data_IF_451458926098
#
_entry.id   IF_451458926098
#
_cell.length_a   1.000
_cell.length_b   1.000
_cell.length_c   1.000
_cell.angle_alpha   90.00
_cell.angle_beta   90.00
_cell.angle_gamma   90.00
#
_symmetry.space_group_name_H-M   'P 1'
#
loop_
_entity.id
_entity.type
_entity.pdbx_description
1 polymer ?
#
# COMPACT_ATOMS: atom_id res chain seq x y z
N UNK A 1 -11.13 -20.27 -4.27
CA UNK A 1 -10.37 -19.83 -3.29
C UNK A 1 -9.02 -18.93 -3.29
N UNK A 2 -8.08 -19.19 -4.30
CA UNK A 2 -7.14 -18.39 -4.12
C UNK A 2 -6.92 -17.04 -5.10
N UNK A 3 -8.10 -16.68 -5.83
CA UNK A 3 -8.59 -16.00 -6.92
C UNK A 3 -8.94 -14.52 -5.47
N UNK A 4 -9.73 -15.10 -4.73
CA UNK A 4 -11.01 -14.84 -3.82
C UNK A 4 -10.03 -14.13 -2.59
N UNK A 5 -8.65 -14.82 -1.73
CA UNK A 5 -7.93 -14.57 -0.98
C UNK A 5 -7.42 -13.60 -1.84
N UNK A 6 -6.89 -13.21 -2.80
CA UNK A 6 -5.91 -12.11 -3.50
C UNK A 6 -6.62 -10.82 -3.53
N UNK A 7 -7.88 -11.13 -3.94
CA UNK A 7 -8.85 -10.18 -4.13
C UNK A 7 -9.04 -9.40 -2.74
N UNK A 8 -9.39 -10.03 -1.91
CA UNK A 8 -9.49 -9.53 -0.35
C UNK A 8 -7.81 -9.05 0.19
N UNK A 9 -6.81 -9.38 -0.15
CA UNK A 9 -5.65 -8.86 0.04
C UNK A 9 -5.29 -7.69 -0.52
N UNK A 10 -5.96 -7.26 -1.81
CA UNK A 10 -5.69 -5.98 -2.53
C UNK A 10 -6.48 -4.83 -1.84
N UNK A 11 -8.03 -5.48 -1.49
CA UNK A 11 -8.45 -4.61 -1.13
C UNK A 11 -8.14 -4.09 0.22
N UNK A 12 -7.69 -5.45 1.03
CA UNK A 12 -7.11 -4.57 2.87
C UNK A 12 -5.96 -3.63 2.37
N UNK A 13 -5.19 -3.69 1.92
CA UNK A 13 -4.07 -2.98 0.97
C UNK A 13 -4.07 -1.81 0.64
N UNK A 14 -5.07 -1.50 -0.54
CA UNK A 14 -5.58 -0.46 -0.51
C UNK A 14 -5.95 0.42 0.61
N UNK A 15 -7.03 -0.12 1.48
CA UNK A 15 -7.29 0.24 2.77
C UNK A 15 -6.34 0.76 3.63
N UNK A 16 -4.85 0.35 3.39
CA UNK A 16 -4.15 0.54 4.68
C UNK A 16 -3.05 1.84 3.81
N UNK A 17 -2.89 1.87 2.76
CA UNK A 17 -2.32 2.65 1.93
C UNK A 17 -3.28 3.87 2.22
N UNK A 18 -4.53 3.60 1.99
CA UNK A 18 -5.54 5.34 2.22
C UNK A 18 -5.36 5.63 3.56
N UNK A 19 -5.11 5.19 4.42
CA UNK A 19 -5.12 5.45 6.41
C UNK A 19 -3.62 5.82 5.94
N UNK A 20 -2.51 5.12 5.62
CA UNK A 20 -1.15 5.72 5.78
C UNK A 20 -1.03 7.33 5.06
N UNK A 21 -2.14 7.81 4.20
CA UNK A 21 -1.98 9.04 3.77
C UNK A 21 -2.74 9.95 4.28
N UNK A 22 -3.65 9.75 4.64
CA UNK A 22 -4.63 10.49 5.78
C UNK A 22 -3.96 10.41 7.03
N UNK A 23 -3.34 9.59 7.41
CA UNK A 23 -2.77 10.12 9.00
C UNK A 23 -2.24 11.16 9.57
N UNK A 24 -1.22 11.48 8.43
CA UNK A 24 -0.64 12.60 8.68
C UNK A 24 -1.32 14.03 8.76
N UNK A 25 -2.86 14.06 7.77
CA UNK A 25 -3.61 15.23 8.16
C UNK A 25 -4.40 15.16 9.28
N UNK A 26 -4.74 13.83 9.90
CA UNK A 26 -5.92 13.92 10.94
C UNK A 26 -4.50 13.97 12.09
N UNK A 27 -3.92 14.20 12.56
CA UNK A 27 -3.32 13.96 14.09
C UNK A 27 -2.13 15.71 14.09
N UNK A 28 -2.41 16.26 15.02
CA UNK A 28 -2.11 17.15 15.20
C UNK A 28 -0.38 16.53 15.81
N UNK A 29 0.77 16.84 14.76
CA UNK A 29 2.09 16.56 14.79
C UNK A 29 2.67 17.27 15.69
N UNK A 30 2.04 18.64 15.92
CA UNK A 30 2.97 20.31 17.11
C UNK A 30 2.73 19.82 18.13
N UNK A 31 1.17 19.27 18.76
CA UNK A 31 0.67 18.89 20.00
C UNK A 31 0.99 17.03 20.68
N UNK A 32 2.23 16.39 21.33
CA UNK A 32 2.04 15.28 21.35
C UNK A 32 1.22 15.06 22.78
N UNK A 33 0.59 15.82 23.41
CA UNK A 33 -0.74 15.73 23.97
C UNK A 33 -2.02 14.48 22.99
N UNK A 34 -1.84 15.14 21.96
CA UNK A 34 -2.70 14.64 20.89
C UNK A 34 -2.68 13.07 20.42
N UNK A 35 -1.55 12.47 20.08
CA UNK A 35 -0.86 11.84 19.86
C UNK A 35 -0.15 10.50 21.14
N UNK A 36 -0.16 11.01 22.43
CA UNK A 36 0.99 10.19 23.43
C UNK A 36 0.31 9.16 23.91
N UNK A 37 -1.24 8.85 23.47
CA UNK A 37 -2.10 7.67 24.29
C UNK A 37 -2.67 7.02 22.80
N UNK A 38 -2.03 7.07 21.49
CA UNK A 38 -2.26 5.94 20.40
C UNK A 38 -1.36 5.27 20.36
N UNK A 39 -1.14 4.22 19.57
CA UNK A 39 -0.59 3.10 19.48
C UNK A 39 0.54 3.59 18.57
N UNK A 40 1.96 3.34 18.88
CA UNK A 40 2.79 4.09 18.58
C UNK A 40 3.63 4.98 19.52
N UNK A 41 2.80 6.13 20.56
CA UNK A 41 3.34 6.55 21.06
C UNK A 41 4.11 6.21 22.31
N UNK A 42 4.71 7.29 23.08
CA UNK A 42 4.18 8.64 23.13
C UNK A 42 5.17 9.27 21.64
N UNK A 43 5.97 9.10 20.79
CA UNK A 43 6.96 9.51 19.93
C UNK A 43 5.87 9.64 18.60
N UNK A 44 5.97 10.87 18.21
CA UNK A 44 5.16 10.40 16.41
C UNK A 44 6.10 9.70 15.56
N UNK A 45 7.29 9.27 16.05
CA UNK A 45 7.69 8.21 15.01
C UNK A 45 7.21 6.73 15.19
N UNK A 46 6.95 6.54 16.15
CA UNK A 46 6.31 5.53 16.38
C UNK A 46 4.54 5.33 16.17
N UNK A 47 3.92 6.79 16.14
CA UNK A 47 2.36 6.56 15.79
C UNK A 47 2.58 6.35 14.22
N UNK A 48 3.61 7.27 13.63
CA UNK A 48 3.44 7.00 11.63
C UNK A 48 3.90 5.62 12.03
N UNK A 49 4.90 4.62 12.20
CA UNK A 49 5.64 3.74 11.97
C UNK A 49 3.89 2.37 12.31
N UNK A 50 3.49 2.82 13.24
CA UNK A 50 2.12 1.74 13.26
C UNK A 50 1.23 2.22 12.25
N UNK A 51 0.74 3.64 12.18
CA UNK A 51 -0.40 3.90 11.14
C UNK A 51 0.00 4.02 9.69
N UNK A 52 1.53 4.55 9.43
CA UNK A 52 2.04 4.36 8.11
C UNK A 52 2.58 3.60 7.12
N UNK A 53 3.04 2.69 8.46
CA UNK A 53 4.11 1.45 7.61
C UNK A 53 3.59 0.71 7.03
N UNK A 54 2.33 0.16 7.58
CA UNK A 54 1.43 -1.11 7.01
C UNK A 54 0.90 -0.41 5.32
N UNK A 55 0.45 0.50 5.41
CA UNK A 55 0.67 1.25 3.94
C UNK A 55 1.53 0.99 2.97
N UNK A 56 2.50 1.69 3.69
CA UNK A 56 3.86 1.72 2.61
C UNK A 56 4.32 0.26 2.33
N UNK A 57 4.05 -0.84 3.14
CA UNK A 57 4.14 -1.93 2.62
C UNK A 57 3.45 -2.46 1.80
N UNK A 58 1.79 -2.82 1.65
CA UNK A 58 1.08 -2.71 1.00
C UNK A 58 1.53 -1.72 -0.23
N UNK A 59 1.30 -0.40 -0.33
CA UNK A 59 1.80 -0.28 -1.55
C UNK A 59 2.99 -0.69 -2.36
N UNK A 60 4.26 -1.19 -1.83
CA UNK A 60 5.19 -1.67 -2.20
C UNK A 60 5.02 -3.16 -3.07
N UNK A 61 4.21 -4.14 -2.35
CA UNK A 61 3.85 -5.54 -2.82
C UNK A 61 2.83 -5.27 -3.50
N UNK A 62 1.86 -4.54 -3.97
CA UNK A 62 0.83 -3.96 -4.54
C UNK A 62 1.47 -3.57 -6.20
N UNK A 63 2.50 -2.71 -5.92
CA UNK A 63 3.55 -1.91 -6.80
C UNK A 63 4.00 -3.15 -7.84
N UNK A 64 5.02 -4.17 -6.88
CA UNK A 64 5.92 -5.14 -7.54
C UNK A 64 4.60 -6.17 -8.11
N UNK A 65 3.39 -6.34 -7.71
CA UNK A 65 2.51 -7.55 -8.54
C UNK A 65 2.34 -6.34 -9.69
N UNK A 66 1.86 -5.47 -9.76
CA UNK A 66 1.74 -4.78 -10.66
C UNK A 66 2.32 -4.35 -11.81
N UNK A 67 4.06 -4.10 -11.43
CA UNK A 67 5.13 -4.03 -12.34
C UNK A 67 5.20 -5.61 -13.16
N UNK A 68 5.33 -6.73 -12.17
CA UNK A 68 5.33 -8.12 -12.83
C UNK A 68 4.45 -8.13 -13.95
N UNK A 69 3.35 -8.19 -13.42
CA UNK A 69 2.34 -8.27 -14.74
C UNK A 69 2.51 -7.67 -15.66
N UNK A 70 2.93 -6.50 -15.51
CA UNK A 70 3.03 -5.28 -17.36
C UNK A 70 4.03 -6.21 -18.24
N UNK A 71 5.87 -6.23 -17.19
CA UNK A 71 6.85 -7.38 -17.79
C UNK A 71 6.46 -8.45 -18.27
N UNK A 72 5.60 -8.90 -17.73
CA UNK A 72 5.03 -10.55 -18.40
C UNK A 72 4.18 -10.06 -19.39
N UNK A 73 3.37 -8.90 -20.15
CA UNK A 73 2.70 -9.19 -21.60
C UNK A 73 3.56 -9.33 -22.09
N UNK A 74 3.92 -10.74 -23.33
CA UNK A 74 4.42 -10.18 -24.42
C UNK A 74 3.98 -9.22 -25.48
N UNK A 75 4.83 -8.65 -26.13
CA UNK A 75 4.36 -7.68 -27.41
C UNK A 75 3.86 -8.62 -28.26
N UNK A 76 2.32 -8.09 -28.59
CA UNK A 76 1.86 -9.03 -29.60
C UNK A 76 2.78 -8.95 -30.83
N UNK A 77 3.22 -9.78 -31.10
CA UNK A 77 4.51 -9.94 -32.31
C UNK A 77 2.98 -10.64 -33.49
N UNK A 78 3.49 -8.89 -34.52
CA UNK A 78 2.48 -9.27 -35.27
C UNK A 78 2.76 -9.74 -36.60
N UNK A 79 1.61 -10.34 -36.53
CA UNK A 79 1.22 -11.82 -37.41
C UNK A 79 2.26 -11.84 -38.95
N UNK A 80 3.61 -12.36 -39.16
CA UNK A 80 4.04 -12.75 -39.99
C UNK A 80 3.07 -13.23 -41.54
N UNK A 81 2.09 -12.27 -41.99
CA UNK A 81 1.39 -12.93 -43.40
C UNK A 81 2.36 -13.16 -44.29
N UNK A 82 2.33 -14.20 -44.83
CA UNK A 82 2.95 -14.24 -46.49
C UNK A 82 3.83 -15.34 -46.37
N UNK A 83 3.95 -16.76 -46.39
CA UNK A 83 4.74 -17.43 -47.54
C UNK A 83 4.13 -17.10 -48.80
#
# INVERSE_FOLDING_TARGET
MKKTFAGVGVLLGLYLIARAIAEPFVIDMTDPASYRLDWGGPSLAGVLAVHCGPGVVSAALIGRGVRSWWRGRPATRPARYGE
#
